data_IF_910928353083
#
_entry.id   IF_910928353083
#
_cell.length_a   1.000
_cell.length_b   1.000
_cell.length_c   1.000
_cell.angle_alpha   90.00
_cell.angle_beta   90.00
_cell.angle_gamma   90.00
#
_symmetry.space_group_name_H-M   'P 1'
#
loop_
_entity.id
_entity.type
_entity.pdbx_description
1 polymer ?
#
# COMPACT_ATOMS: atom_id res chain seq x y z
N UNK A 1 1.84 -12.18 6.16
CA UNK A 1 2.23 -10.95 6.46
C UNK A 1 3.53 -11.51 7.88
N UNK A 2 3.09 -12.38 8.59
CA UNK A 2 3.83 -12.65 9.90
C UNK A 2 5.37 -13.21 9.19
N UNK A 3 5.55 -13.54 7.96
CA UNK A 3 6.66 -14.36 7.36
C UNK A 3 7.57 -13.00 7.01
N UNK A 4 6.88 -11.96 6.97
CA UNK A 4 7.74 -10.29 6.62
C UNK A 4 8.15 -10.20 7.92
N UNK A 5 7.63 -10.77 8.76
CA UNK A 5 7.96 -9.75 10.56
C UNK A 5 6.70 -8.73 11.19
N UNK A 6 5.79 -9.12 10.04
CA UNK A 6 5.05 -8.00 10.37
C UNK A 6 3.76 -8.24 11.19
N UNK A 7 3.37 -7.80 12.30
CA UNK A 7 2.35 -8.43 13.22
C UNK A 7 1.30 -8.11 13.04
N UNK A 8 -0.13 -8.45 12.59
CA UNK A 8 -0.96 -8.18 12.25
C UNK A 8 -1.79 -7.37 13.16
N UNK A 9 -2.70 -6.14 12.90
CA UNK A 9 -3.25 -5.13 13.37
C UNK A 9 -5.05 -5.18 13.14
N UNK A 10 -5.21 -4.74 12.27
CA UNK A 10 -6.25 -4.56 12.25
C UNK A 10 -6.35 -4.65 10.01
N UNK A 11 -7.42 -4.96 9.97
CA UNK A 11 -8.14 -4.73 8.38
C UNK A 11 -9.09 -3.82 8.05
N UNK A 12 -9.06 -3.40 6.58
CA UNK A 12 -10.15 -2.47 5.85
C UNK A 12 -10.75 -2.96 4.93
N UNK A 13 -11.71 -2.99 4.22
CA UNK A 13 -12.45 -3.14 3.04
C UNK A 13 -12.54 -1.91 1.87
N UNK A 14 -12.11 -2.08 1.01
CA UNK A 14 -12.38 -1.06 -0.27
C UNK A 14 -13.66 -1.79 -1.23
N UNK A 15 -14.24 -1.28 -1.56
CA UNK A 15 -15.77 -1.78 -2.17
C UNK A 15 -15.46 -0.89 -3.07
N UNK A 16 -15.42 -2.16 -4.57
CA UNK A 16 -15.56 -0.82 -5.63
C UNK A 16 -16.84 -1.11 -6.49
N UNK A 17 -16.71 -0.51 -7.64
CA UNK A 17 -18.00 -0.02 -8.58
C UNK A 17 -18.45 -1.24 -9.32
N UNK A 18 -17.55 -2.12 -9.46
CA UNK A 18 -17.96 -3.34 -10.68
C UNK A 18 -17.67 -4.63 -9.57
N UNK A 19 -18.78 -5.62 -10.00
CA UNK A 19 -18.33 -6.90 -9.68
C UNK A 19 -17.18 -7.37 -10.73
N UNK A 20 -16.34 -8.07 -9.98
CA UNK A 20 -15.22 -9.05 -10.84
C UNK A 20 -15.68 -10.39 -10.94
N UNK A 21 -14.72 -10.99 -11.39
CA UNK A 21 -14.85 -12.88 -11.54
C UNK A 21 -15.04 -13.60 -10.14
N UNK A 22 -15.14 -14.51 -9.84
CA UNK A 22 -15.16 -15.11 -8.56
C UNK A 22 -15.94 -16.51 -9.14
N UNK A 23 -15.37 -17.69 -7.89
CA UNK A 23 -15.48 -19.13 -8.49
C UNK A 23 -17.02 -19.60 -7.35
N UNK A 24 -17.10 -18.55 -6.38
CA UNK A 24 -18.23 -19.10 -5.34
C UNK A 24 -19.33 -17.74 -5.32
N UNK A 25 -18.47 -16.71 -5.02
CA UNK A 25 -18.94 -15.27 -4.99
C UNK A 25 -18.57 -14.41 -6.06
N UNK A 26 -19.27 -13.60 -6.64
CA UNK A 26 -18.42 -12.70 -7.22
C UNK A 26 -17.93 -11.60 -6.76
N UNK A 27 -16.99 -11.11 -6.97
CA UNK A 27 -15.69 -10.29 -5.72
C UNK A 27 -16.80 -9.17 -6.01
N UNK A 28 -16.58 -8.28 -5.49
CA UNK A 28 -17.44 -6.92 -5.47
C UNK A 28 -15.95 -6.18 -4.69
N UNK A 29 -15.16 -6.66 -3.66
CA UNK A 29 -14.56 -5.88 -2.57
C UNK A 29 -12.94 -6.62 -2.67
N UNK A 30 -12.17 -5.84 -2.30
CA UNK A 30 -10.72 -6.29 -1.66
C UNK A 30 -10.35 -5.83 -0.45
N UNK A 31 -9.56 -6.43 0.11
CA UNK A 31 -8.83 -6.55 1.69
C UNK A 31 -7.74 -5.79 1.93
N UNK A 32 -7.33 -4.92 2.83
CA UNK A 32 -6.32 -4.28 3.12
C UNK A 32 -6.10 -4.98 4.07
N UNK A 33 -5.16 -5.32 4.59
CA UNK A 33 -3.98 -5.98 6.09
C UNK A 33 -3.64 -4.48 6.16
N UNK A 34 -3.46 -4.65 7.68
CA UNK A 34 -2.57 -3.71 8.14
C UNK A 34 -2.19 -4.21 9.18
N UNK A 35 -0.81 -3.86 8.85
CA UNK A 35 0.18 -4.72 10.16
C UNK A 35 1.41 -3.69 10.51
N UNK A 36 1.91 -3.87 11.75
CA UNK A 36 3.01 -3.03 11.96
C UNK A 36 4.44 -3.95 12.18
N UNK A 37 5.40 -3.23 12.45
CA UNK A 37 6.97 -4.01 12.71
C UNK A 37 7.16 -2.79 13.37
N UNK A 38 7.67 -3.67 14.78
CA UNK A 38 8.77 -2.55 16.16
C UNK A 38 7.42 -1.61 16.32
N UNK A 39 7.83 -0.50 16.67
CA UNK A 39 7.37 0.34 17.83
C UNK A 39 6.57 1.56 16.81
N UNK A 40 5.73 0.94 15.88
CA UNK A 40 4.95 1.93 15.03
C UNK A 40 4.24 3.17 15.56
N UNK A 41 3.98 3.83 15.79
CA UNK A 41 3.17 4.83 16.28
C UNK A 41 2.10 4.60 15.95
N UNK A 42 0.88 4.68 16.64
CA UNK A 42 -0.82 5.28 16.68
C UNK A 42 -1.34 6.23 14.90
N UNK A 43 -2.02 5.71 14.40
CA UNK A 43 -2.32 7.01 13.26
C UNK A 43 -2.99 7.73 13.74
N UNK A 44 -2.95 9.33 13.30
CA UNK A 44 -3.17 10.39 13.41
C UNK A 44 -4.35 10.46 12.82
N UNK A 45 -4.90 9.89 11.98
CA UNK A 45 -6.36 9.87 11.69
C UNK A 45 -6.72 8.48 11.39
N UNK A 46 -7.70 8.42 11.66
CA UNK A 46 -8.48 7.00 12.14
C UNK A 46 -9.46 6.67 11.44
N UNK A 47 -9.42 6.46 9.90
CA UNK A 47 -10.16 6.08 8.82
C UNK A 47 -11.13 4.98 9.33
N UNK A 48 -12.66 4.94 8.28
CA UNK A 48 -13.76 4.28 8.42
C UNK A 48 -13.00 2.63 7.78
N UNK A 49 -12.65 1.69 8.39
CA UNK A 49 -12.67 0.51 7.98
C UNK A 49 -13.38 0.23 6.63
N UNK A 50 -14.18 1.06 5.58
CA UNK A 50 -14.76 0.63 4.17
C UNK A 50 -14.39 1.66 3.66
N UNK A 51 -14.07 1.82 2.38
CA UNK A 51 -14.40 2.40 1.18
C UNK A 51 -14.79 2.36 0.13
N UNK A 52 -15.45 3.43 -0.59
CA UNK A 52 -16.29 2.91 -1.71
C UNK A 52 -15.17 4.21 -2.53
N UNK A 53 -14.67 2.94 -3.76
CA UNK A 53 -13.84 4.03 -4.71
C UNK A 53 -14.06 3.27 -6.03
N UNK A 54 -14.36 3.24 -6.91
CA UNK A 54 -14.18 3.15 -8.56
C UNK A 54 -12.56 2.58 -8.42
N UNK A 55 -12.72 1.25 -9.35
CA UNK A 55 -11.60 0.56 -9.44
C UNK A 55 -10.88 1.20 -10.53
N UNK A 56 -9.48 1.22 -10.74
CA UNK A 56 -8.54 2.21 -11.79
C UNK A 56 -8.36 0.97 -13.50
N UNK A 57 -8.00 0.89 -14.33
CA UNK A 57 -7.96 0.46 -15.51
C UNK A 57 -6.29 -0.73 -15.26
N UNK A 58 -7.18 -1.65 -15.21
CA UNK A 58 -6.05 -3.40 -15.14
C UNK A 58 -5.74 -3.51 -14.01
N UNK A 59 -6.96 -3.40 -13.07
CA UNK A 59 -7.10 -3.93 -11.03
C UNK A 59 -5.71 -2.81 -10.83
N UNK A 60 -5.87 -1.66 -11.58
CA UNK A 60 -5.09 -0.25 -10.60
C UNK A 60 -5.58 -0.19 -8.91
N UNK A 61 -4.62 0.05 -7.96
CA UNK A 61 -5.65 0.50 -6.93
C UNK A 61 -6.35 2.07 -6.99
N UNK A 62 -7.13 2.33 -6.03
CA UNK A 62 -7.30 3.68 -6.18
C UNK A 62 -6.24 4.85 -5.43
N UNK A 63 -5.88 6.00 -6.47
CA UNK A 63 -5.22 6.52 -5.55
C UNK A 63 -5.77 7.30 -4.25
N UNK A 64 -6.45 7.26 -3.53
CA UNK A 64 -7.25 7.54 -2.38
C UNK A 64 -6.82 6.59 -1.40
N UNK A 65 -6.53 5.87 -2.00
CA UNK A 65 -6.12 4.75 -0.74
C UNK A 65 -4.92 5.74 -0.09
N UNK A 66 -3.54 5.51 -1.05
CA UNK A 66 -2.57 6.77 -0.65
C UNK A 66 -2.37 7.86 -0.25
N UNK A 67 -3.53 8.76 0.02
CA UNK A 67 -4.60 9.84 0.23
C UNK A 67 -4.76 9.64 1.95
N UNK A 68 -5.03 8.18 2.09
CA UNK A 68 -5.72 7.89 3.32
C UNK A 68 -4.29 7.05 4.17
N UNK A 69 -3.53 6.90 3.74
CA UNK A 69 -2.30 6.38 4.33
C UNK A 69 -1.79 7.96 5.08
N UNK A 70 -1.30 8.65 3.75
CA UNK A 70 -0.72 10.07 4.23
C UNK A 70 -1.73 10.88 5.14
N UNK A 71 -2.90 10.87 4.88
CA UNK A 71 -3.35 11.81 6.16
C UNK A 71 -2.95 10.54 7.50
N UNK A 72 -3.35 9.24 7.46
CA UNK A 72 -3.11 8.29 9.00
C UNK A 72 -1.62 8.55 9.44
N UNK A 73 -0.32 8.80 8.94
CA UNK A 73 0.88 9.21 8.79
C UNK A 73 1.41 10.48 8.27
N UNK A 74 1.63 11.97 8.63
CA UNK A 74 1.43 12.87 8.03
C UNK A 74 3.02 13.26 8.01
N UNK A 75 3.64 12.78 8.99
CA UNK A 75 4.64 13.14 9.45
C UNK A 75 6.42 12.35 8.42
N UNK A 76 5.52 11.30 7.99
CA UNK A 76 6.61 10.49 7.50
C UNK A 76 6.43 10.94 5.83
N UNK A 77 7.67 11.35 5.47
CA UNK A 77 8.41 11.69 3.94
C UNK A 77 8.40 10.83 2.58
N UNK A 78 8.93 11.36 1.83
CA UNK A 78 8.99 10.20 0.68
C UNK A 78 9.67 9.24 1.17
N UNK A 79 10.87 8.99 1.88
CA UNK A 79 12.12 7.92 2.25
C UNK A 79 11.16 7.37 3.09
N UNK A 80 10.43 7.32 3.50
CA UNK A 80 9.30 6.45 4.33
C UNK A 80 8.10 6.02 3.86
N UNK A 81 7.93 6.60 2.63
CA UNK A 81 6.39 6.32 1.86
C UNK A 81 6.98 5.09 1.08
N UNK A 82 6.59 3.87 0.92
CA UNK A 82 7.48 2.84 0.04
C UNK A 82 6.19 2.29 -1.00
N UNK A 83 5.58 2.02 -2.10
CA UNK A 83 4.98 0.93 -3.05
C UNK A 83 5.84 0.62 -3.92
N UNK A 84 5.83 -0.87 -3.44
CA UNK A 84 6.02 -1.66 -4.45
C UNK A 84 4.66 -2.62 -5.36
N UNK A 85 5.11 -2.91 -6.57
CA UNK A 85 4.73 -3.10 -7.54
C UNK A 85 3.76 -2.23 -8.14
N UNK A 86 4.13 -0.85 -8.13
CA UNK A 86 3.85 0.41 -8.52
C UNK A 86 2.91 0.65 -10.08
N UNK A 87 2.20 1.10 -10.37
CA UNK A 87 1.66 0.96 -12.00
C UNK A 87 2.51 2.51 -12.13
N UNK A 88 2.70 3.27 -11.39
CA UNK A 88 3.04 4.70 -11.52
C UNK A 88 4.14 5.40 -10.69
N UNK A 89 4.68 6.61 -10.75
CA UNK A 89 5.23 7.49 -10.13
C UNK A 89 3.63 8.25 -8.73
N UNK A 90 3.82 8.23 -7.70
CA UNK A 90 3.20 9.01 -6.78
C UNK A 90 3.94 10.32 -5.75
N UNK A 91 3.45 11.43 -6.19
CA UNK A 91 4.49 12.63 -5.23
C UNK A 91 4.27 11.99 -3.67
N UNK A 92 5.71 12.29 -3.17
CA UNK A 92 5.80 11.75 -2.22
C UNK A 92 5.56 10.79 -1.53
N UNK A 93 5.75 9.67 -2.78
CA UNK A 93 6.45 8.12 -2.60
C UNK A 93 7.48 7.84 -3.11
N UNK A 94 8.10 6.86 -2.69
CA UNK A 94 9.20 5.86 -3.22
C UNK A 94 8.31 4.31 -4.08
N UNK A 95 8.13 4.61 -5.25
CA UNK A 95 7.52 3.54 -6.08
C UNK A 95 8.86 3.25 -7.00
N UNK A 96 8.20 1.42 -6.64
CA UNK A 96 8.65 0.99 -7.77
C UNK A 96 8.18 -0.12 -8.11
N UNK A 97 8.08 -0.48 -9.35
CA UNK A 97 7.08 -1.57 -10.47
C UNK A 97 7.70 -1.23 -11.70
N UNK A 98 7.25 -2.46 -12.37
CA UNK A 98 7.56 -2.50 -14.15
C UNK A 98 7.46 -1.67 -14.76
N UNK A 99 5.80 -0.95 -14.46
CA UNK A 99 5.00 0.36 -15.11
C UNK A 99 6.08 1.84 -14.66
N UNK A 100 6.66 1.57 -13.47
CA UNK A 100 7.28 2.58 -13.31
C UNK A 100 8.68 3.07 -13.76
N UNK A 101 8.22 4.62 -14.92
CA UNK A 101 10.02 4.86 -15.33
C UNK A 101 10.92 5.52 -14.64
N UNK A 102 12.16 4.72 -14.84
CA UNK A 102 13.08 4.74 -13.87
C UNK A 102 13.36 3.82 -12.98
N UNK A 103 12.68 2.89 -12.62
CA UNK A 103 12.67 1.46 -11.86
C UNK A 103 13.74 0.88 -12.40
N UNK A 104 14.69 0.83 -11.65
CA UNK A 104 16.66 0.09 -12.09
C UNK A 104 16.17 -1.05 -11.53
N UNK A 105 16.31 -1.80 -12.05
CA UNK A 105 17.10 -3.31 -11.33
C UNK A 105 17.77 -3.06 -10.81
N UNK A 106 19.07 -2.03 -10.77
CA UNK A 106 20.10 -1.96 -9.44
C UNK A 106 19.43 -1.09 -8.61
N UNK A 107 18.65 -0.54 -8.58
CA UNK A 107 18.02 0.35 -7.20
C UNK A 107 16.80 -0.86 -6.27
N UNK A 108 16.74 -2.38 -6.74
CA UNK A 108 16.01 -2.98 -6.31
C UNK A 108 17.45 -3.99 -5.65
N UNK A 109 18.04 -4.22 -6.33
CA UNK A 109 19.57 -4.69 -5.65
C UNK A 109 20.42 -4.27 -5.18
N UNK A 110 20.38 -2.57 -4.47
CA UNK A 110 21.35 -2.34 -3.15
C UNK A 110 22.46 -3.16 -2.32
N UNK A 111 22.93 -3.87 -2.76
CA UNK A 111 23.24 -5.05 -2.03
C UNK A 111 23.93 -5.09 -0.49
N UNK A 112 23.48 -3.95 0.07
CA UNK A 112 23.48 -3.54 1.46
C UNK A 112 21.90 -3.90 1.99
N UNK A 113 21.33 -4.79 1.34
CA UNK A 113 20.06 -5.21 2.03
C UNK A 113 18.90 -4.22 2.94
N UNK A 114 19.42 -2.75 2.64
CA UNK A 114 18.44 -2.02 3.39
C UNK A 114 17.12 -1.39 2.92
N UNK A 115 16.21 -2.17 1.79
CA UNK A 115 15.25 -1.60 0.68
C UNK A 115 13.81 -1.40 2.34
N UNK A 116 14.28 -2.19 2.78
CA UNK A 116 13.44 -2.38 4.56
C UNK A 116 13.97 -1.86 5.59
N UNK A 117 14.51 -0.76 5.35
CA UNK A 117 15.17 -0.36 6.77
C UNK A 117 13.51 1.30 6.83
N UNK A 118 12.44 0.88 7.86
CA UNK A 118 11.55 1.78 7.51
C UNK A 118 10.58 1.32 8.18
N UNK A 119 10.43 1.79 9.55
CA UNK A 119 8.85 2.06 10.52
C UNK A 119 8.20 2.83 9.72
N UNK A 120 8.03 1.97 8.66
CA UNK A 120 6.99 2.93 7.62
C UNK A 120 5.88 1.53 6.98
N UNK A 121 4.31 2.46 6.91
CA UNK A 121 3.53 1.70 6.19
C UNK A 121 3.87 1.56 4.61
N UNK A 122 3.91 0.17 4.22
CA UNK A 122 3.88 -0.12 3.23
C UNK A 122 2.34 -0.79 2.75
N UNK A 123 2.10 -0.14 1.74
CA UNK A 123 0.86 -0.42 0.80
C UNK A 123 1.02 -1.28 0.12
#
# INVERSE_FOLDING_TARGET
MESWGFEYKAHAVWVKDKLGLGYVFRNKHEVLLYGTRGNMPAPQYQPPSVFEYPRGEHSAKPPEIREIIERMYPDFSARNRLELFARGKAEGWTSYGFEVPGTDEAALGDESGNVFHGDGAAA
#
